data_IF_527787323810
#
_entry.id   IF_527787323810
#
_cell.length_a   1.000
_cell.length_b   1.000
_cell.length_c   1.000
_cell.angle_alpha   90.00
_cell.angle_beta   90.00
_cell.angle_gamma   90.00
#
_symmetry.space_group_name_H-M   'P 1'
#
loop_
_entity.id
_entity.type
_entity.pdbx_description
1 polymer ?
#
# COMPACT_ATOMS: atom_id res chain seq x y z
N UNK A 1 23.22 -12.47 -26.32
CA UNK A 1 21.51 -11.89 -26.30
C UNK A 1 20.85 -13.13 -25.75
N UNK A 2 20.13 -12.83 -24.42
CA UNK A 2 19.56 -13.77 -23.59
C UNK A 2 18.69 -13.78 -23.42
N UNK A 3 17.69 -14.37 -23.70
CA UNK A 3 16.04 -14.26 -23.48
C UNK A 3 15.71 -14.03 -22.34
N UNK A 4 15.14 -13.67 -21.52
CA UNK A 4 14.96 -13.78 -19.74
C UNK A 4 13.40 -14.10 -20.13
N UNK A 5 12.75 -15.44 -19.93
CA UNK A 5 11.39 -16.04 -19.89
C UNK A 5 10.78 -14.95 -18.69
N UNK A 6 9.30 -14.55 -19.71
CA UNK A 6 8.34 -14.40 -19.16
C UNK A 6 7.84 -15.46 -18.15
N UNK A 7 8.08 -15.16 -17.07
CA UNK A 7 7.44 -15.92 -16.08
C UNK A 7 5.94 -15.31 -15.54
N UNK A 8 4.87 -16.27 -16.00
CA UNK A 8 3.51 -15.68 -15.69
C UNK A 8 2.81 -15.76 -14.51
N UNK A 9 3.77 -16.31 -13.60
CA UNK A 9 3.20 -17.05 -12.32
C UNK A 9 3.39 -15.57 -11.19
N UNK A 10 4.06 -14.56 -11.26
CA UNK A 10 3.64 -13.62 -10.35
C UNK A 10 2.75 -13.33 -9.83
N UNK A 11 1.92 -13.94 -9.10
CA UNK A 11 0.04 -13.55 -8.82
C UNK A 11 -0.06 -12.08 -8.49
N UNK A 12 -0.86 -11.37 -9.06
CA UNK A 12 -0.89 -9.92 -8.90
C UNK A 12 -0.73 -9.30 -8.09
N UNK A 13 -1.00 -10.10 -6.39
CA UNK A 13 -0.32 -9.42 -4.90
C UNK A 13 0.90 -9.36 -4.71
N UNK A 14 1.87 -10.14 -5.44
CA UNK A 14 3.50 -10.43 -5.42
C UNK A 14 4.04 -8.94 -5.81
N UNK A 15 3.57 -8.63 -7.40
CA UNK A 15 3.56 -7.57 -7.83
C UNK A 15 3.43 -5.96 -7.28
N UNK A 16 2.21 -5.95 -6.25
CA UNK A 16 1.75 -4.99 -6.01
C UNK A 16 2.17 -4.64 -4.17
N UNK A 17 3.12 -5.47 -3.65
CA UNK A 17 3.79 -5.73 -2.39
C UNK A 17 4.59 -4.82 -1.98
N UNK A 18 5.23 -4.01 -3.36
CA UNK A 18 6.03 -2.94 -3.29
C UNK A 18 5.32 -1.26 -3.12
N UNK A 19 3.79 -1.69 -3.42
CA UNK A 19 3.27 -0.86 -3.27
C UNK A 19 1.84 -0.39 -2.28
N UNK A 20 2.42 -1.49 -1.18
CA UNK A 20 1.31 -1.28 -0.23
C UNK A 20 1.25 0.02 0.55
N UNK A 21 0.41 0.28 0.85
CA UNK A 21 0.26 1.75 1.83
C UNK A 21 -0.28 2.71 1.06
N UNK A 22 -0.12 2.18 -0.83
CA UNK A 22 -0.17 3.42 -1.46
C UNK A 22 -1.30 3.38 -2.74
N UNK A 23 -1.48 4.44 -3.27
CA UNK A 23 -2.87 4.36 -4.57
C UNK A 23 -1.51 4.30 -5.31
N UNK A 24 -2.43 3.44 -6.52
CA UNK A 24 -1.49 3.07 -7.45
C UNK A 24 -2.71 3.29 -8.75
N UNK A 25 -2.00 3.50 -9.85
CA UNK A 25 -3.21 3.88 -11.34
C UNK A 25 -2.77 2.67 -12.13
N UNK A 26 -3.77 1.49 -12.30
CA UNK A 26 -3.40 0.25 -12.96
C UNK A 26 -3.87 1.13 -14.73
N UNK A 27 -3.38 0.16 -15.11
CA UNK A 27 -3.99 0.11 -16.95
C UNK A 27 -3.35 -1.19 -17.41
N UNK A 28 -4.26 -1.66 -17.92
CA UNK A 28 -3.99 -3.18 -18.52
C UNK A 28 -3.68 -4.48 -17.68
N UNK A 29 -3.79 -3.85 -16.28
CA UNK A 29 -3.40 -4.68 -14.89
C UNK A 29 -2.09 -4.64 -14.93
N UNK A 30 -0.99 -3.31 -15.07
CA UNK A 30 0.01 -2.63 -15.15
C UNK A 30 -0.35 -1.52 -14.01
N UNK A 31 1.05 -1.72 -13.28
CA UNK A 31 1.05 -0.49 -12.52
C UNK A 31 1.59 0.82 -13.59
N UNK A 32 0.91 1.72 -13.80
CA UNK A 32 1.55 3.06 -14.25
C UNK A 32 1.54 3.97 -13.70
N UNK A 33 1.38 4.36 -12.36
CA UNK A 33 1.81 5.63 -11.41
C UNK A 33 1.44 5.17 -10.13
N UNK A 34 1.94 6.14 -9.23
CA UNK A 34 1.82 5.60 -7.96
C UNK A 34 1.76 7.29 -7.05
N UNK A 35 0.75 7.02 -6.00
CA UNK A 35 0.70 8.42 -5.39
C UNK A 35 0.41 8.07 -3.87
N UNK A 36 0.47 8.74 -2.43
CA UNK A 36 -0.08 8.98 -1.41
C UNK A 36 -1.18 9.09 -1.21
N UNK A 37 -2.09 9.78 -2.76
CA UNK A 37 -3.55 10.37 -2.69
C UNK A 37 -3.78 9.78 -3.54
N UNK A 38 -5.29 9.56 -4.41
CA UNK A 38 -5.87 8.65 -5.78
C UNK A 38 -4.91 9.97 -6.36
N UNK A 39 -5.23 11.32 -6.27
CA UNK A 39 -5.05 12.36 -7.00
C UNK A 39 -3.46 12.21 -8.25
N UNK A 40 -2.70 12.14 -6.52
CA UNK A 40 -0.75 11.72 -6.59
C UNK A 40 -1.02 10.68 -7.78
N UNK A 41 -1.33 9.26 -7.46
CA UNK A 41 -1.27 8.29 -8.89
C UNK A 41 -1.74 8.53 -10.48
N UNK A 42 -3.10 9.42 -10.40
CA UNK A 42 -3.97 9.76 -11.35
C UNK A 42 -2.88 10.22 -12.59
N UNK A 43 -2.04 11.41 -11.29
CA UNK A 43 -1.29 12.83 -12.10
C UNK A 43 0.12 11.93 -12.63
N UNK A 44 0.67 11.00 -11.75
CA UNK A 44 1.69 10.67 -12.42
C UNK A 44 1.40 9.75 -13.15
N UNK A 45 0.55 8.79 -13.65
CA UNK A 45 -0.32 7.88 -14.87
C UNK A 45 -0.31 8.90 -15.66
N UNK A 46 -0.99 10.23 -15.73
CA UNK A 46 -1.21 11.00 -16.96
C UNK A 46 -0.15 11.79 -17.77
N UNK A 47 0.85 12.10 -16.85
CA UNK A 47 2.51 12.47 -16.70
C UNK A 47 2.87 11.35 -18.22
N UNK A 48 2.80 9.84 -18.08
CA UNK A 48 3.51 9.19 -19.51
C UNK A 48 2.20 9.11 -20.07
N UNK A 49 0.92 8.72 -19.93
CA UNK A 49 -0.06 8.52 -20.56
C UNK A 49 -1.52 9.24 -20.47
N UNK A 50 -0.97 10.79 -21.29
CA UNK A 50 -2.24 11.72 -20.95
C UNK A 50 -3.33 11.48 -20.82
N UNK A 51 -3.64 10.27 -22.84
CA UNK A 51 -5.00 10.18 -23.47
C UNK A 51 -5.62 8.85 -22.86
N UNK A 52 -5.20 8.02 -21.93
CA UNK A 52 -5.16 6.76 -21.29
C UNK A 52 -6.00 7.04 -20.04
N UNK A 53 -6.97 5.98 -19.10
CA UNK A 53 -7.79 6.51 -18.52
C UNK A 53 -7.98 4.95 -17.63
N UNK A 54 -6.19 5.55 -16.58
CA UNK A 54 -5.94 4.32 -15.48
C UNK A 54 -7.34 4.08 -14.63
N UNK A 55 -7.29 2.64 -14.22
CA UNK A 55 -7.53 2.36 -13.08
C UNK A 55 -7.18 3.05 -11.64
N UNK A 56 -7.99 3.66 -10.89
CA UNK A 56 -7.16 3.85 -9.43
C UNK A 56 -7.41 3.26 -8.30
N UNK A 57 -6.55 2.17 -7.42
CA UNK A 57 -6.81 1.31 -6.59
C UNK A 57 -6.11 1.63 -5.37
N UNK A 58 -6.37 1.47 -3.83
CA UNK A 58 -5.64 1.80 -2.91
C UNK A 58 -4.69 0.41 -2.57
N UNK A 59 -3.67 0.42 -2.48
CA UNK A 59 -3.23 -1.25 -1.89
C UNK A 59 -3.02 -1.22 -0.54
N UNK A 60 -3.90 -1.91 0.05
CA UNK A 60 -3.62 -2.21 1.39
C UNK A 60 -3.00 -2.72 1.76
N UNK A 61 -2.15 -2.22 3.38
CA UNK A 61 -1.49 -2.94 4.01
C UNK A 61 -2.17 -4.12 4.53
N UNK A 62 -1.44 -5.51 3.84
CA UNK A 62 -1.57 -6.79 4.14
C UNK A 62 -1.22 -7.51 5.35
N UNK A 63 -0.71 -6.89 5.88
CA UNK A 63 -0.44 -6.90 7.56
C UNK A 63 -0.75 -5.75 8.21
N UNK A 64 -1.75 -6.51 9.27
CA UNK A 64 -2.75 -5.98 10.44
C UNK A 64 -0.71 -5.87 11.46
N UNK A 65 -0.86 -4.72 11.78
CA UNK A 65 0.00 -4.42 12.75
C UNK A 65 0.10 -5.28 13.86
N UNK A 66 1.05 -6.35 14.35
CA UNK A 66 0.97 -7.12 15.04
C UNK A 66 1.18 -6.32 16.23
N UNK A 67 -0.13 -6.42 17.14
CA UNK A 67 0.47 -5.56 18.30
C UNK A 67 1.20 -6.27 19.29
N UNK A 68 1.86 -5.74 20.82
CA UNK A 68 2.52 -7.07 21.87
C UNK A 68 1.55 -7.20 22.65
N UNK A 69 1.66 -8.26 23.32
CA UNK A 69 0.48 -8.77 24.11
C UNK A 69 0.33 -7.52 25.26
N UNK A 70 1.29 -6.55 25.77
CA UNK A 70 0.89 -5.86 26.84
C UNK A 70 0.37 -4.36 25.91
N UNK A 71 0.36 -4.49 24.59
CA UNK A 71 -0.77 -3.14 24.46
C UNK A 71 -2.16 -3.56 24.64
N UNK A 72 -2.44 -4.77 24.31
CA UNK A 72 -3.79 -5.32 24.77
C UNK A 72 -4.12 -5.31 25.57
N UNK A 73 -3.00 -5.40 27.19
CA UNK A 73 -3.25 -5.24 28.50
C UNK A 73 -3.62 -3.77 28.54
N UNK A 74 -2.91 -2.84 27.96
CA UNK A 74 -2.90 -1.76 28.70
C UNK A 74 -4.18 -0.80 27.68
N UNK A 75 -4.48 -1.25 26.49
CA UNK A 75 -5.50 -0.76 25.85
C UNK A 75 -6.56 -0.66 27.20
N UNK A 76 -7.67 -1.64 27.72
CA UNK A 76 -8.83 -1.64 28.40
C UNK A 76 -8.18 -0.16 29.67
N UNK A 77 -7.40 -0.30 29.94
CA UNK A 77 -6.94 1.18 30.60
C UNK A 77 -6.66 2.58 30.30
N UNK A 78 -6.80 2.85 29.35
CA UNK A 78 -6.86 4.00 28.66
C UNK A 78 -8.45 4.43 28.31
N UNK A 79 -8.50 5.92 28.48
CA UNK A 79 -9.58 6.55 28.32
C UNK A 79 -10.63 5.79 26.72
N UNK A 80 -11.63 5.95 26.89
CA UNK A 80 -12.16 5.07 25.25
C UNK A 80 -12.72 6.54 24.83
N UNK A 81 -12.99 7.50 25.75
CA UNK A 81 -13.61 9.06 24.97
C UNK A 81 -13.01 9.45 24.51
N UNK A 82 -11.53 9.47 24.12
CA UNK A 82 -10.23 10.08 23.84
C UNK A 82 -9.43 9.63 22.73
N UNK A 83 -9.41 10.12 21.60
CA UNK A 83 -8.01 9.58 20.32
C UNK A 83 -7.02 9.70 20.81
N UNK A 84 -6.41 8.37 20.89
CA UNK A 84 -5.27 8.24 21.63
C UNK A 84 -4.12 7.49 20.47
N UNK A 85 -3.14 8.30 19.69
CA UNK A 85 -1.94 7.47 18.85
C UNK A 85 -0.96 6.69 19.78
N UNK A 86 -0.60 5.91 18.75
CA UNK A 86 0.43 5.61 19.07
C UNK A 86 1.53 6.25 18.15
N UNK A 87 2.49 6.55 18.36
CA UNK A 87 3.88 6.93 17.99
C UNK A 87 5.49 6.37 18.32
N UNK A 88 5.92 6.38 17.12
CA UNK A 88 7.66 5.35 17.75
C UNK A 88 7.60 4.13 17.12
N UNK A 89 8.98 4.20 17.47
CA UNK A 89 9.77 2.64 16.62
C UNK A 89 8.86 1.53 16.72
N UNK A 90 8.26 0.97 17.60
CA UNK A 90 7.09 -0.06 17.86
C UNK A 90 6.10 0.36 16.48
N UNK A 91 5.77 1.48 16.11
CA UNK A 91 4.60 1.17 14.68
C UNK A 91 5.33 0.93 13.83
N UNK A 92 6.88 1.41 13.60
CA UNK A 92 7.91 1.21 12.58
C UNK A 92 8.34 -0.16 12.32
N UNK A 93 8.46 -0.73 13.92
CA UNK A 93 8.99 -1.89 13.49
C UNK A 93 7.87 -2.85 13.22
N UNK A 94 6.35 -2.86 13.46
CA UNK A 94 5.33 -3.84 12.89
C UNK A 94 4.73 -3.39 11.58
N UNK A 95 5.26 -2.53 11.43
CA UNK A 95 5.27 -1.63 9.42
C UNK A 95 6.09 -3.09 8.52
#
# INVERSE_FOLDING_TARGET
MSDRGNDPTASTGDMLSGYTGRWIALLRGRVVGQGGTPRQALQSAKANRFKENPEIRYVPTANPLSFSTLLDQVRPALPQDKSIYLVGGAVRDAL
#
